data_IF_137485683242
#
_entry.id   IF_137485683242
#
_cell.length_a   1.000
_cell.length_b   1.000
_cell.length_c   1.000
_cell.angle_alpha   90.00
_cell.angle_beta   90.00
_cell.angle_gamma   90.00
#
_symmetry.space_group_name_H-M   'P 1'
#
loop_
_entity.id
_entity.type
_entity.pdbx_description
1 polymer ?
#
# COMPACT_ATOMS: atom_id res chain seq x y z
N UNK A 1 -14.56 18.84 0.88
CA UNK A 1 -13.01 18.97 0.63
C UNK A 1 -12.13 18.02 0.12
N UNK A 2 -12.00 17.99 -1.41
CA UNK A 2 -11.32 17.17 -1.72
C UNK A 2 -9.63 17.61 -2.06
N UNK A 3 -9.00 16.92 -0.67
CA UNK A 3 -7.73 17.14 -0.72
C UNK A 3 -7.42 16.12 -2.06
N UNK A 4 -6.83 15.93 -3.25
CA UNK A 4 -6.26 15.65 -3.85
C UNK A 4 -4.99 14.85 -3.20
N UNK A 5 -5.00 13.54 -3.01
CA UNK A 5 -3.87 12.98 -2.74
C UNK A 5 -2.68 13.13 -3.58
N UNK A 6 -2.14 13.82 -3.56
CA UNK A 6 -0.55 13.82 -4.15
C UNK A 6 0.41 12.88 -3.17
N UNK A 7 0.09 11.62 -4.35
CA UNK A 7 0.99 10.35 -4.39
C UNK A 7 0.17 9.30 -4.18
N UNK A 8 1.28 8.25 -4.89
CA UNK A 8 0.39 6.59 -4.89
C UNK A 8 0.55 5.98 -3.47
N UNK A 9 -0.25 4.84 -3.56
CA UNK A 9 -0.73 3.60 -2.68
C UNK A 9 0.86 2.58 -2.98
N UNK A 10 1.78 2.21 -2.13
CA UNK A 10 2.69 1.52 -2.45
C UNK A 10 3.10 0.62 -1.62
N UNK A 11 3.66 -0.50 -1.53
CA UNK A 11 3.85 -1.54 -1.25
C UNK A 11 5.02 -1.56 -0.42
N UNK A 12 5.14 -1.91 0.98
CA UNK A 12 6.33 -1.81 1.65
C UNK A 12 6.61 -3.14 2.87
N UNK A 13 7.42 -3.28 3.60
CA UNK A 13 7.26 -4.01 4.56
C UNK A 13 7.34 -3.75 5.57
N UNK A 14 5.82 -3.65 6.47
CA UNK A 14 5.63 -3.47 7.56
C UNK A 14 6.25 -4.11 9.00
N UNK A 15 6.42 -5.88 8.94
CA UNK A 15 7.21 -6.18 9.35
C UNK A 15 7.60 -7.39 9.17
N UNK A 16 8.98 -7.86 10.05
CA UNK A 16 9.56 -9.41 10.31
C UNK A 16 9.14 -10.19 10.95
N UNK A 17 8.78 -11.01 10.76
CA UNK A 17 8.82 -11.83 11.96
C UNK A 17 9.85 -12.52 12.19
N UNK A 18 9.59 -13.24 13.57
CA UNK A 18 10.72 -14.18 13.87
C UNK A 18 11.73 -15.25 13.14
N UNK A 19 11.00 -15.57 12.03
CA UNK A 19 11.38 -16.67 11.01
C UNK A 19 12.26 -16.45 9.68
N UNK A 20 12.14 -14.53 10.07
CA UNK A 20 12.92 -13.39 8.80
C UNK A 20 11.28 -13.86 8.20
N UNK A 21 10.04 -14.51 7.89
CA UNK A 21 9.54 -13.85 6.98
C UNK A 21 8.83 -12.68 6.87
N UNK A 22 9.09 -11.96 5.87
CA UNK A 22 8.45 -10.35 5.68
C UNK A 22 6.75 -10.90 5.67
N UNK A 23 6.19 -9.64 6.44
CA UNK A 23 4.88 -9.41 6.05
C UNK A 23 4.63 -7.66 5.63
N UNK A 24 4.02 -7.77 4.69
CA UNK A 24 4.00 -6.92 3.60
C UNK A 24 2.63 -5.82 4.07
N UNK A 25 3.19 -4.41 3.71
CA UNK A 25 2.03 -3.57 4.16
C UNK A 25 1.69 -2.62 2.80
N UNK A 26 1.16 -1.68 2.99
CA UNK A 26 0.41 -0.70 1.82
C UNK A 26 0.86 0.45 2.97
N UNK A 27 1.23 1.73 2.18
CA UNK A 27 1.88 2.68 2.29
C UNK A 27 0.78 3.86 1.93
N UNK A 28 0.26 4.73 2.67
CA UNK A 28 -0.05 5.78 2.05
C UNK A 28 0.43 6.72 1.24
N UNK A 29 -0.26 8.04 0.43
CA UNK A 29 0.82 9.10 0.25
C UNK A 29 1.61 9.87 1.29
N UNK A 30 1.03 9.96 2.50
CA UNK A 30 1.22 10.35 3.41
C UNK A 30 2.02 9.76 4.36
N UNK A 31 2.40 8.66 3.32
CA UNK A 31 3.87 7.52 4.37
C UNK A 31 3.33 6.79 5.24
N UNK A 32 1.65 7.10 5.94
CA UNK A 32 1.46 6.32 6.72
C UNK A 32 0.36 4.91 6.53
N UNK A 33 0.16 3.98 7.33
CA UNK A 33 -0.28 2.29 6.41
C UNK A 33 -1.53 2.59 6.43
N UNK A 34 -2.12 2.02 5.61
CA UNK A 34 -3.37 1.75 5.22
C UNK A 34 -3.78 0.50 6.58
N UNK A 35 -4.98 0.96 7.24
CA UNK A 35 -5.63 0.29 8.09
C UNK A 35 -7.38 -0.09 7.60
N UNK A 36 -7.38 -1.71 8.17
CA UNK A 36 -8.35 -2.53 7.95
C UNK A 36 -9.17 -2.40 9.39
N UNK A 37 -10.03 -1.93 9.45
CA UNK A 37 -10.87 -2.24 10.81
C UNK A 37 -9.73 -2.01 12.22
N UNK A 38 -9.15 -1.10 12.36
CA UNK A 38 -8.54 -0.55 13.09
C UNK A 38 -7.01 -0.79 13.63
N UNK A 39 -6.60 -1.86 12.57
CA UNK A 39 -5.23 -2.47 12.61
C UNK A 39 -4.20 -1.97 11.00
N UNK A 40 -3.68 -2.03 10.95
CA UNK A 40 -2.61 -2.04 9.27
C UNK A 40 -3.02 -3.33 8.62
N UNK A 41 -3.03 -2.91 7.71
CA UNK A 41 -3.43 -3.81 6.54
C UNK A 41 -2.08 -4.52 6.21
N UNK A 42 -2.49 -6.29 6.09
CA UNK A 42 -1.09 -7.37 5.73
C UNK A 42 -1.29 -8.00 5.16
N UNK A 43 -0.50 -8.38 4.64
CA UNK A 43 -0.63 -9.49 3.21
C UNK A 43 1.13 -10.78 3.78
N UNK A 44 0.95 -11.38 3.61
CA UNK A 44 2.10 -12.55 3.74
C UNK A 44 2.71 -13.18 2.40
N UNK A 45 1.91 -12.45 1.30
CA UNK A 45 2.65 -12.28 0.24
C UNK A 45 2.82 -10.74 -0.69
N UNK A 46 3.93 -10.78 -1.07
CA UNK A 46 3.92 -9.04 -1.87
C UNK A 46 2.96 -9.50 -2.80
N UNK A 47 3.05 -10.16 -3.65
CA UNK A 47 2.11 -10.27 -4.75
C UNK A 47 0.37 -9.58 -4.55
N UNK A 48 0.22 -10.35 -3.13
CA UNK A 48 -0.96 -9.83 -3.42
C UNK A 48 -1.54 -8.16 -2.48
N UNK A 49 -0.35 -7.70 -1.77
CA UNK A 49 0.04 -6.44 -2.00
C UNK A 49 -0.40 -5.68 -2.83
N UNK A 50 0.61 -6.49 -3.81
CA UNK A 50 0.55 -5.31 -4.98
C UNK A 50 -0.05 -5.08 -5.61
N UNK A 51 -0.92 -6.16 -5.94
CA UNK A 51 -2.34 -6.07 -6.40
C UNK A 51 -3.14 -5.15 -5.73
N UNK A 52 -3.24 -5.60 -4.59
CA UNK A 52 -4.33 -4.62 -3.66
C UNK A 52 -3.93 -3.08 -3.98
N UNK A 53 -2.56 -2.82 -3.97
CA UNK A 53 -2.20 -1.30 -3.92
C UNK A 53 -2.55 -1.11 -5.39
N UNK A 54 -2.33 -1.61 -6.38
CA UNK A 54 -3.16 -1.47 -7.68
C UNK A 54 -4.36 -1.11 -8.18
N UNK A 55 -5.45 -1.70 -7.32
CA UNK A 55 -6.77 -1.66 -7.16
C UNK A 55 -7.03 -0.62 -6.68
N UNK A 56 -6.16 -0.33 -5.56
CA UNK A 56 -6.18 1.32 -4.79
C UNK A 56 -6.05 2.43 -5.55
N UNK A 57 -4.94 2.26 -6.06
CA UNK A 57 -4.24 3.72 -7.00
C UNK A 57 -5.36 3.30 -8.36
N UNK A 58 -6.18 2.62 -9.43
CA UNK A 58 -6.74 2.48 -9.70
C UNK A 58 -8.23 3.16 -9.73
N UNK A 59 -8.49 2.79 -8.65
CA UNK A 59 -9.98 3.29 -7.78
C UNK A 59 -9.82 5.03 -7.34
N UNK A 60 -8.69 5.53 -7.22
CA UNK A 60 -8.58 6.58 -6.60
C UNK A 60 -8.27 7.41 -8.42
N UNK A 61 -8.28 6.96 -9.06
CA UNK A 61 -7.56 7.01 -10.21
C UNK A 61 -6.03 7.66 -10.75
N UNK A 62 -5.28 7.02 -9.99
CA UNK A 62 -3.76 7.15 -9.24
C UNK A 62 -3.42 6.17 -10.55
N UNK A 63 -3.06 6.87 -11.74
CA UNK A 63 -2.16 5.79 -12.28
C UNK A 63 -1.03 6.42 -12.50
N UNK A 64 0.18 5.26 -12.05
CA UNK A 64 1.66 5.43 -11.79
C UNK A 64 1.97 6.70 -13.13
N UNK A 65 2.27 8.26 -12.31
CA UNK A 65 2.92 8.59 -13.63
C UNK A 65 4.58 8.61 -13.86
N UNK A 66 4.31 7.14 -13.88
CA UNK A 66 5.82 6.45 -14.69
C UNK A 66 5.60 6.79 -16.52
N UNK A 67 5.50 8.22 -16.38
CA UNK A 67 6.12 8.74 -18.26
C UNK A 67 7.19 9.28 -18.37
N UNK A 68 8.17 8.94 -18.51
CA UNK A 68 8.41 8.71 -20.05
C UNK A 68 8.66 7.73 -20.37
#
# INVERSE_FOLDING_TARGET
>A
MSEHATGYYYVDTLRTLRDSTPIWGIRLPDGTWRTVMGMPDFYVRRSSADLAATQLNEANNLTDQASP
#
